data_IF_970027186680
#
_entry.id   IF_970027186680
#
_cell.length_a   1.000
_cell.length_b   1.000
_cell.length_c   1.000
_cell.angle_alpha   90.00
_cell.angle_beta   90.00
_cell.angle_gamma   90.00
#
_symmetry.space_group_name_H-M   'P 1'
#
loop_
_entity.id
_entity.type
_entity.pdbx_description
1 polymer ?
#
# COMPACT_ATOMS: atom_id res chain seq x y z
N UNK A 1 0.82 0.50 -11.35
CA UNK A 1 -0.64 -0.44 -11.32
C UNK A 1 -1.31 0.27 -10.02
N UNK A 2 -2.48 -0.06 -9.67
CA UNK A 2 -2.85 0.88 -8.06
C UNK A 2 -3.36 -0.47 -7.69
N UNK A 3 -2.45 0.01 -6.04
CA UNK A 3 -2.89 -1.03 -5.08
C UNK A 3 -3.19 -0.66 -4.01
N UNK A 4 -4.62 -0.73 -3.27
CA UNK A 4 -5.20 0.27 -2.60
C UNK A 4 -5.06 -1.22 -1.22
N UNK A 5 -4.72 -0.12 0.32
CA UNK A 5 -4.69 -0.71 1.38
C UNK A 5 -6.00 -0.25 2.15
N UNK A 6 -6.30 -1.52 2.95
CA UNK A 6 -7.36 -1.13 4.04
C UNK A 6 -6.48 -0.47 5.17
N UNK A 7 -7.47 -0.38 6.45
CA UNK A 7 -7.40 0.21 7.50
C UNK A 7 -6.77 1.76 7.80
N UNK A 8 -6.21 1.86 9.25
CA UNK A 8 -5.56 3.31 9.44
C UNK A 8 -4.53 3.00 10.28
N UNK A 9 -3.82 3.69 9.95
CA UNK A 9 -2.38 3.83 10.39
C UNK A 9 -1.95 3.02 10.91
N UNK A 10 -1.13 2.40 11.67
CA UNK A 10 -0.38 1.29 12.12
C UNK A 10 -1.48 -0.35 12.63
N UNK A 11 -2.93 0.24 12.57
CA UNK A 11 -4.17 -0.72 12.81
C UNK A 11 -4.36 -1.62 11.39
N UNK A 12 -4.71 -2.95 11.78
CA UNK A 12 -4.98 -3.85 11.15
C UNK A 12 -4.11 -3.78 9.73
N UNK A 13 -3.14 -3.40 9.36
CA UNK A 13 -2.62 -3.52 8.18
C UNK A 13 -2.07 -4.84 7.32
N UNK A 14 -2.85 -5.41 6.35
CA UNK A 14 -2.60 -6.33 5.70
C UNK A 14 -1.20 -6.72 5.16
N UNK A 15 0.21 -6.60 6.61
CA UNK A 15 1.55 -7.11 6.65
C UNK A 15 1.45 -8.40 6.26
N UNK A 16 0.71 -9.51 6.17
CA UNK A 16 1.12 -10.91 5.69
C UNK A 16 1.01 -10.68 4.45
N UNK A 17 -0.09 -9.70 3.51
CA UNK A 17 0.13 -9.91 2.36
C UNK A 17 1.35 -9.34 1.27
N UNK A 18 2.17 -7.81 1.99
CA UNK A 18 2.90 -7.44 1.46
C UNK A 18 4.02 -8.41 1.52
N UNK A 19 4.25 -8.86 3.00
CA UNK A 19 5.66 -9.90 2.62
C UNK A 19 5.52 -11.35 2.13
N UNK A 20 4.02 -11.61 1.71
CA UNK A 20 4.24 -12.75 1.12
C UNK A 20 4.44 -12.27 -0.54
N UNK A 21 3.98 -10.80 -1.17
CA UNK A 21 4.31 -10.53 -2.05
C UNK A 21 5.76 -10.30 -2.23
N UNK A 22 6.35 -9.65 -1.25
CA UNK A 22 7.97 -9.89 -1.38
C UNK A 22 8.58 -10.64 -1.64
N UNK A 23 7.88 -12.05 -0.89
CA UNK A 23 8.46 -13.26 -1.39
C UNK A 23 8.06 -14.12 -2.65
N UNK A 24 7.63 -13.31 -3.39
CA UNK A 24 7.80 -14.12 -4.55
C UNK A 24 9.06 -13.72 -5.34
N UNK A 25 9.69 -14.32 -6.59
CA UNK A 25 10.56 -14.06 -7.39
C UNK A 25 10.33 -12.87 -8.02
N UNK A 26 8.83 -12.70 -8.63
CA UNK A 26 8.74 -11.61 -8.94
C UNK A 26 8.15 -10.60 -8.50
N UNK A 27 8.61 -9.54 -7.77
CA UNK A 27 8.10 -8.52 -6.75
C UNK A 27 7.35 -7.72 -7.85
N UNK A 28 5.88 -7.21 -7.83
CA UNK A 28 5.69 -6.21 -8.68
C UNK A 28 6.17 -4.67 -8.90
N UNK A 29 7.26 -3.93 -9.62
CA UNK A 29 7.65 -2.79 -9.36
C UNK A 29 6.15 -1.68 -10.01
N UNK A 30 6.84 -0.29 -10.22
CA UNK A 30 5.95 0.81 -10.34
C UNK A 30 4.38 0.70 -9.94
N UNK A 31 4.26 0.07 -8.71
CA UNK A 31 2.94 0.70 -7.89
C UNK A 31 2.89 1.58 -7.73
N UNK A 32 1.65 2.13 -7.52
CA UNK A 32 1.07 3.42 -7.25
C UNK A 32 0.33 3.42 -5.76
N UNK A 33 0.33 3.16 -4.65
CA UNK A 33 0.03 2.72 -3.64
C UNK A 33 -0.96 3.64 -2.82
N UNK A 34 -2.13 3.70 -2.97
CA UNK A 34 -3.03 4.11 -2.51
C UNK A 34 -4.32 3.96 -1.21
N UNK A 35 -4.31 4.77 -0.15
CA UNK A 35 -5.36 4.26 0.67
C UNK A 35 -4.95 5.66 1.82
N UNK A 36 -5.91 6.00 2.60
CA UNK A 36 -6.26 6.79 3.47
C UNK A 36 -5.10 7.10 4.37
N UNK A 37 -4.99 6.32 4.98
CA UNK A 37 -3.07 6.60 5.76
C UNK A 37 -2.32 5.25 5.64
N UNK A 38 -0.80 5.86 5.25
CA UNK A 38 0.00 4.26 4.93
C UNK A 38 1.08 4.63 6.17
N UNK A 39 1.10 3.06 6.79
CA UNK A 39 1.84 2.63 7.83
C UNK A 39 3.09 1.70 7.16
N UNK A 40 3.55 0.84 7.47
CA UNK A 40 4.73 -0.05 7.88
C UNK A 40 4.22 -0.80 6.54
N UNK A 41 3.95 -1.42 6.45
CA UNK A 41 3.10 -2.34 4.75
C UNK A 41 3.44 -1.42 3.88
N UNK A 42 3.40 -0.23 3.71
CA UNK A 42 3.63 0.62 2.75
C UNK A 42 5.51 0.96 2.52
N UNK A 43 5.88 1.46 3.88
CA UNK A 43 7.30 1.61 4.10
C UNK A 43 8.00 0.44 3.78
N UNK A 44 7.74 -0.73 3.79
CA UNK A 44 8.25 -2.21 3.02
C UNK A 44 8.47 -2.18 1.58
N UNK A 45 7.24 -2.10 1.04
CA UNK A 45 6.83 -1.80 -0.04
C UNK A 45 8.06 -0.90 -0.77
N UNK A 46 7.69 0.70 -0.44
CA UNK A 46 9.14 1.38 -0.33
C UNK A 46 10.45 1.26 -0.60
N UNK A 47 10.46 0.53 0.66
CA UNK A 47 12.17 -0.42 0.62
C UNK A 47 12.27 -0.87 0.15
N UNK A 48 11.56 -2.28 -0.80
CA UNK A 48 11.95 -2.91 -1.56
C UNK A 48 11.87 -2.68 -2.40
N UNK A 49 12.01 -0.96 -3.27
CA UNK A 49 11.52 -0.61 -4.62
C UNK A 49 10.27 -0.88 -5.47
N UNK A 50 9.21 -1.68 -4.92
CA UNK A 50 8.10 -1.63 -5.49
C UNK A 50 7.38 -0.62 -5.92
N UNK A 51 7.08 0.13 -5.18
CA UNK A 51 6.48 1.58 -5.14
C UNK A 51 7.18 2.62 -5.76
N UNK A 52 6.11 3.22 -7.17
CA UNK A 52 6.89 4.93 -7.89
C UNK A 52 6.14 5.49 -6.93
N UNK A 53 4.64 5.52 -7.03
CA UNK A 53 4.07 6.72 -6.31
C UNK A 53 3.43 6.37 -5.09
N UNK A 54 2.94 7.31 -4.13
CA UNK A 54 2.02 7.10 -2.94
C UNK A 54 1.15 8.29 -2.98
N UNK A 55 -0.20 7.99 -3.07
CA UNK A 55 -1.44 8.40 -2.91
C UNK A 55 -2.16 8.35 -1.47
N UNK A 56 -1.97 9.46 -0.46
CA UNK A 56 -2.98 9.70 0.65
C UNK A 56 -2.89 10.86 0.96
N UNK A 57 -3.70 10.70 2.43
CA UNK A 57 -3.53 11.98 3.14
C UNK A 57 -2.63 12.09 4.36
N UNK A 58 -2.14 10.83 4.50
CA UNK A 58 -0.54 10.70 5.52
C UNK A 58 -0.14 9.55 5.40
N UNK A 59 1.22 9.44 5.53
CA UNK A 59 1.83 8.19 5.80
C UNK A 59 3.09 8.55 7.03
N UNK A 60 3.05 7.67 7.87
CA UNK A 60 3.77 7.74 9.01
C UNK A 60 3.49 5.99 9.87
N UNK A 61 4.30 6.24 11.04
CA UNK A 61 4.43 5.07 11.90
C UNK A 61 3.77 5.86 13.66
N UNK A 62 2.92 6.25 13.23
CA UNK A 62 2.60 7.35 14.39
C UNK A 62 3.10 7.51 15.59
N UNK A 63 3.08 6.95 16.92
CA UNK A 63 4.00 6.97 18.02
C UNK A 63 5.95 6.62 17.52
N UNK A 64 6.02 5.59 16.52
CA UNK A 64 7.32 5.40 16.22
C UNK A 64 7.79 5.70 15.24
N UNK A 65 7.36 7.14 15.23
CA UNK A 65 7.93 8.16 14.48
C UNK A 65 7.43 7.82 12.73
N UNK A 66 8.64 8.97 11.83
CA UNK A 66 8.50 8.72 10.40
C UNK A 66 9.02 7.43 9.81
N UNK A 67 7.97 6.92 8.50
CA UNK A 67 8.58 6.32 8.01
C UNK A 67 9.57 6.24 7.36
N UNK A 68 10.65 5.63 7.82
CA UNK A 68 12.17 5.49 7.53
C UNK A 68 12.54 5.86 5.95
N UNK A 69 11.66 4.30 5.23
CA UNK A 69 12.50 4.33 3.55
C UNK A 69 11.21 5.11 3.15
N UNK A 70 10.09 5.45 3.22
CA UNK A 70 9.52 6.57 2.71
C UNK A 70 9.90 7.55 2.49
N UNK A 71 10.44 8.34 3.65
CA UNK A 71 11.17 9.78 4.12
C UNK A 71 12.63 9.32 3.29
N UNK A 72 13.39 8.93 3.21
CA UNK A 72 14.37 8.37 2.72
C UNK A 72 14.19 8.26 1.10
N UNK A 73 13.37 7.39 0.52
CA UNK A 73 13.25 7.45 -0.92
C UNK A 73 12.54 8.68 -1.74
N UNK A 74 11.60 9.05 -0.85
CA UNK A 74 10.99 10.30 -1.29
C UNK A 74 11.94 11.38 -1.37
N UNK A 75 12.78 11.71 -0.01
CA UNK A 75 13.94 12.64 -0.41
C UNK A 75 14.60 12.34 -1.13
N UNK A 76 15.02 11.30 -1.90
CA UNK A 76 15.84 11.30 -3.19
C UNK A 76 14.93 10.99 -4.44
N UNK A 77 13.86 11.56 -4.23
CA UNK A 77 13.16 11.81 -5.25
C UNK A 77 12.98 10.47 -6.24
N UNK A 78 12.78 9.41 -5.62
CA UNK A 78 12.18 7.67 -5.84
C UNK A 78 10.83 7.36 -5.67
N UNK A 79 10.19 8.29 -5.18
CA UNK A 79 9.10 7.90 -4.64
C UNK A 79 8.22 9.36 -5.37
N UNK A 80 7.52 9.73 -6.24
CA UNK A 80 5.77 10.10 -6.22
C UNK A 80 5.36 10.25 -5.34
N UNK A 81 5.30 11.86 -4.28
CA UNK A 81 4.22 12.09 -3.36
C UNK A 81 2.42 12.80 -3.94
N UNK A 82 2.00 12.75 -4.12
CA UNK A 82 0.89 12.89 -4.39
C UNK A 82 -0.17 12.81 -2.84
N UNK A 83 -0.41 14.18 -2.41
CA UNK A 83 -0.94 14.17 -1.71
C UNK A 83 -2.40 14.30 -2.18
N UNK A 84 -3.49 13.70 -0.98
CA UNK A 84 -4.85 13.40 -0.73
C UNK A 84 -5.73 14.30 0.28
N UNK A 85 -6.51 15.17 0.53
CA UNK A 85 -6.90 15.88 1.27
C UNK A 85 -8.24 14.08 2.01
N UNK A 86 -8.51 14.70 3.41
CA UNK A 86 -9.70 12.99 3.46
C UNK A 86 -11.19 13.47 2.64
N UNK A 87 -11.22 14.63 2.32
CA UNK A 87 -12.41 14.73 2.06
C UNK A 87 -12.22 14.09 -0.10
N UNK A 88 -11.02 14.06 -0.50
CA UNK A 88 -10.25 13.70 -2.13
C UNK A 88 -10.31 12.14 -1.68
N UNK A 89 -9.99 11.79 -0.85
CA UNK A 89 -9.77 10.67 -0.43
C UNK A 89 -10.97 10.01 -0.71
N UNK A 90 -12.09 10.09 0.02
CA UNK A 90 -13.50 9.76 0.39
C UNK A 90 -14.21 9.50 -1.37
N UNK A 91 -14.08 10.82 -2.12
CA UNK A 91 -14.61 11.46 -3.49
C UNK A 91 -13.99 10.55 -4.60
N UNK A 92 -12.70 9.65 -3.85
CA UNK A 92 -12.04 8.50 -5.07
C UNK A 92 -12.68 7.54 -4.54
N UNK A 93 -12.89 6.81 -3.61
CA UNK A 93 -13.29 5.95 -3.36
C UNK A 93 -14.83 5.31 -3.83
N UNK A 94 -15.95 6.70 -3.48
CA UNK A 94 -16.87 7.05 -3.81
C UNK A 94 -17.01 6.57 -5.80
N UNK A 95 -16.28 7.51 -5.98
CA UNK A 95 -16.41 7.49 -7.83
C UNK A 95 -15.40 6.92 -8.74
N UNK A 96 -15.59 5.30 -7.84
CA UNK A 96 -14.86 4.03 -8.54
C UNK A 96 -14.63 4.53 -10.18
N UNK A 97 -13.43 5.00 -10.54
CA UNK A 97 -13.35 4.92 -11.74
C UNK A 97 -12.84 4.00 -12.57
N UNK A 98 -13.34 3.48 -13.68
CA UNK A 98 -13.37 1.96 -14.45
C UNK A 98 -11.88 1.88 -14.68
N UNK A 99 -10.84 2.68 -14.95
CA UNK A 99 -9.84 2.72 -15.53
C UNK A 99 -8.43 2.24 -15.20
N UNK A 100 -8.54 2.73 -13.93
CA UNK A 100 -7.60 1.65 -12.53
C UNK A 100 -7.89 0.83 -12.44
N UNK A 101 -7.43 -0.21 -12.71
CA UNK A 101 -7.41 -1.99 -12.43
C UNK A 101 -6.56 -1.80 -10.48
N UNK A 102 -7.49 -1.18 -9.51
CA UNK A 102 -7.63 -1.34 -8.59
C UNK A 102 -7.91 -2.75 -7.65
N UNK A 103 -6.61 -3.05 -7.40
CA UNK A 103 -6.62 -4.34 -6.46
C UNK A 103 -6.59 -3.72 -5.10
N UNK A 104 -7.89 -3.86 -4.70
CA UNK A 104 -8.24 -3.57 -3.10
C UNK A 104 -7.90 -4.73 -2.20
N UNK A 105 -7.14 -4.47 -1.23
CA UNK A 105 -6.43 -5.90 -0.14
C UNK A 105 -7.42 -5.01 0.96
N UNK A 106 -8.69 -6.06 1.59
CA UNK A 106 -8.89 -5.69 2.72
C UNK A 106 -9.17 -7.35 3.17
N UNK A 107 -8.56 -7.41 4.50
CA UNK A 107 -8.62 -9.12 5.29
C UNK A 107 -8.36 -10.14 4.67
N UNK A 108 -7.42 -10.56 4.53
CA UNK A 108 -7.21 -12.04 4.68
C UNK A 108 -8.20 -12.87 3.54
N UNK A 109 -7.99 -13.16 2.34
CA UNK A 109 -9.33 -14.49 1.94
C UNK A 109 -9.03 -15.78 2.52
N UNK A 110 -9.96 -15.54 3.43
CA UNK A 110 -10.26 -16.80 4.46
C UNK A 110 -11.33 -17.98 3.43
N UNK A 111 -10.11 -18.64 2.62
CA UNK A 111 -11.07 -20.13 2.34
C UNK A 111 -10.40 -20.08 0.72
N UNK A 112 -9.34 -20.27 0.71
CA UNK A 112 -8.77 -21.82 -0.28
C UNK A 112 -8.25 -22.94 0.52
N UNK A 113 -9.26 -24.35 0.70
CA UNK A 113 -8.87 -25.59 1.42
C UNK A 113 -7.77 -25.63 0.36
N UNK A 114 -6.64 -26.07 1.45
CA UNK A 114 -5.56 -26.75 1.31
C UNK A 114 -5.97 -28.56 0.40
N UNK A 115 -5.87 -29.25 -0.77
CA UNK A 115 -6.01 -30.35 -0.57
C UNK A 115 -6.31 -30.17 -2.52
N UNK A 116 -4.88 -30.15 -2.86
CA UNK A 116 -4.31 -30.51 -4.44
C UNK A 116 -3.15 -30.67 -3.86
N UNK A 117 -2.35 -31.51 -3.84
CA UNK A 117 -0.85 -31.67 -3.75
C UNK A 117 -0.72 -32.87 -3.00
N UNK A 118 -1.20 -34.13 -3.46
CA UNK A 118 -1.16 -35.47 -3.61
C UNK A 118 -1.48 -36.38 -4.24
#
# INVERSE_FOLDING_TARGET
MLLGFGGMTIYRRPVAFVMAMLRRSICPRDLTLFGFTHGYEADLLVGAGCAAAVRSCYFGLESFGFAPMFTERVNRGEVRVIEETEAEHRVWTACRDSRDRVHAVDRVDRHRPAEAAA
#
